data_IF_327366715497
#
_entry.id   IF_327366715497
#
_cell.length_a   1.000
_cell.length_b   1.000
_cell.length_c   1.000
_cell.angle_alpha   90.00
_cell.angle_beta   90.00
_cell.angle_gamma   90.00
#
_symmetry.space_group_name_H-M   'P 1'
#
loop_
_entity.id
_entity.type
_entity.pdbx_description
1 polymer ?
#
# COMPACT_ATOMS: atom_id res chain seq x y z
N UNK A 1 60.53 -13.83 26.38
CA UNK A 1 59.03 -13.11 26.62
C UNK A 1 58.12 -12.26 25.84
N UNK A 2 57.21 -13.22 25.23
CA UNK A 2 56.18 -12.41 24.13
C UNK A 2 55.60 -11.45 25.03
N UNK A 3 54.67 -10.58 24.31
CA UNK A 3 53.52 -10.50 23.71
C UNK A 3 53.18 -9.66 22.22
N UNK A 4 52.81 -10.63 21.20
CA UNK A 4 51.65 -10.02 20.75
C UNK A 4 50.97 -8.80 21.16
N UNK A 5 50.39 -8.37 19.24
CA UNK A 5 49.70 -7.29 18.85
C UNK A 5 49.50 -7.59 17.68
N UNK A 6 48.51 -8.59 16.84
CA UNK A 6 46.97 -7.83 16.22
C UNK A 6 47.49 -6.81 15.21
N UNK A 7 47.36 -7.06 14.58
CA UNK A 7 46.73 -6.22 12.81
C UNK A 7 45.44 -6.08 12.85
N UNK A 8 44.61 -5.02 12.68
CA UNK A 8 43.47 -5.30 12.41
C UNK A 8 42.99 -4.80 10.73
N UNK A 9 42.43 -6.21 10.52
CA UNK A 9 41.70 -6.23 8.79
C UNK A 9 40.84 -4.99 9.24
N UNK A 10 41.06 -3.25 8.11
CA UNK A 10 40.00 -2.52 7.78
C UNK A 10 39.47 -3.47 6.72
N UNK A 11 38.37 -4.29 6.74
CA UNK A 11 37.15 -3.89 6.04
C UNK A 11 36.63 -2.63 6.04
N UNK A 12 37.25 -1.97 4.90
CA UNK A 12 35.86 -0.79 4.32
C UNK A 12 34.52 -1.52 4.21
N UNK A 13 33.63 -1.69 4.89
CA UNK A 13 32.24 -2.23 4.98
C UNK A 13 32.11 -0.65 4.40
N UNK A 14 32.02 -0.69 3.21
CA UNK A 14 30.94 0.42 2.48
C UNK A 14 29.81 0.01 2.29
N UNK A 15 28.85 0.43 4.05
CA UNK A 15 27.75 -0.17 3.90
C UNK A 15 26.79 -0.09 2.68
N UNK A 16 26.55 -0.76 2.43
CA UNK A 16 24.87 -0.73 1.38
C UNK A 16 23.94 -0.38 1.95
N UNK A 17 23.67 1.26 2.24
CA UNK A 17 22.64 1.92 2.30
C UNK A 17 21.60 1.97 0.83
N UNK A 18 21.57 0.22 0.43
CA UNK A 18 20.11 0.42 -0.02
C UNK A 18 19.03 0.98 0.57
N UNK A 19 18.28 2.00 -0.17
CA UNK A 19 17.36 2.69 -0.14
C UNK A 19 16.64 1.76 0.88
N UNK A 20 16.46 1.61 2.26
CA UNK A 20 15.55 0.92 3.49
C UNK A 20 14.47 0.84 2.85
N UNK A 21 13.55 0.15 2.03
CA UNK A 21 11.95 -0.14 1.48
C UNK A 21 11.73 0.90 2.68
N UNK A 22 11.26 2.02 2.01
CA UNK A 22 10.61 3.41 2.98
C UNK A 22 8.93 2.72 3.17
N UNK A 23 8.57 2.37 4.88
CA UNK A 23 7.73 1.63 5.35
C UNK A 23 6.23 1.27 4.07
N UNK A 24 6.15 0.48 3.66
CA UNK A 24 4.89 -0.40 3.28
C UNK A 24 3.85 0.65 2.99
N UNK A 25 3.59 1.78 2.98
CA UNK A 25 2.25 2.18 2.68
C UNK A 25 1.27 1.37 1.50
N UNK A 26 1.22 0.09 2.23
CA UNK A 26 0.09 -0.59 1.24
C UNK A 26 -0.67 -0.03 0.39
N UNK A 27 -0.12 -0.67 -0.87
CA UNK A 27 -1.24 0.87 -2.44
C UNK A 27 -2.32 -0.43 -2.18
N UNK A 28 -3.36 0.34 -1.50
CA UNK A 28 -4.76 -0.19 -1.47
C UNK A 28 -5.18 0.55 -2.86
N UNK A 29 -4.90 0.03 -3.61
CA UNK A 29 -5.79 0.03 -5.17
C UNK A 29 -6.99 -0.33 -4.77
N UNK A 30 -7.79 -0.54 -3.77
CA UNK A 30 -9.33 -0.26 -3.86
C UNK A 30 -9.40 0.29 -5.36
N UNK A 31 -9.82 0.47 -6.24
CA UNK A 31 -10.53 0.75 -7.23
C UNK A 31 -11.60 1.37 -6.00
N UNK A 32 -12.04 2.89 -6.88
CA UNK A 32 -13.74 2.73 -6.05
C UNK A 32 -14.33 2.00 -6.70
N UNK A 33 -14.94 0.93 -5.34
CA UNK A 33 -16.33 1.30 -5.34
C UNK A 33 -16.33 2.58 -4.85
N UNK A 34 -16.92 3.24 -6.18
CA UNK A 34 -18.00 3.47 -6.10
C UNK A 34 -19.33 2.55 -5.14
N UNK A 35 -19.44 3.77 -3.87
CA UNK A 35 -20.24 3.10 -3.08
C UNK A 35 -21.95 3.52 -4.55
N UNK A 36 -21.72 2.54 -5.05
CA UNK A 36 -22.61 2.42 -6.28
C UNK A 36 -23.79 2.38 -5.35
N UNK A 37 -24.52 3.61 -6.10
CA UNK A 37 -25.75 4.29 -5.75
C UNK A 37 -26.88 2.48 -5.69
N UNK A 38 -26.67 2.11 -4.76
CA UNK A 38 -27.74 1.44 -4.05
C UNK A 38 -28.72 3.16 -3.85
N UNK A 39 -28.86 4.06 -4.42
CA UNK A 39 -30.38 4.30 -4.43
C UNK A 39 -31.08 3.47 -3.72
N UNK A 40 -32.04 4.08 -3.07
CA UNK A 40 -32.06 2.74 -1.97
C UNK A 40 -32.77 1.43 -2.41
N UNK A 41 -31.58 0.70 -2.39
CA UNK A 41 -32.25 -0.96 -2.61
C UNK A 41 -33.54 -0.85 -2.00
N UNK A 42 -34.49 -1.27 -2.49
CA UNK A 42 -35.93 -0.21 -2.66
C UNK A 42 -36.68 -1.10 -1.04
N UNK A 43 -37.40 0.28 -0.87
CA UNK A 43 -38.23 -0.91 0.02
C UNK A 43 -38.43 -1.99 -0.77
N UNK A 44 -37.59 -3.48 -0.69
CA UNK A 44 -37.84 -4.66 -1.44
C UNK A 44 -39.27 -4.94 0.06
N UNK A 45 -40.86 -4.03 -0.79
CA UNK A 45 -41.90 -5.33 -1.07
C UNK A 45 -41.18 -6.31 -0.43
N UNK A 46 -41.28 -6.47 1.18
CA UNK A 46 -41.46 -7.48 2.03
C UNK A 46 -42.94 -7.09 1.61
N UNK A 47 -43.22 -8.68 0.98
CA UNK A 47 -44.34 -8.77 0.80
C UNK A 47 -45.82 -8.29 1.13
N UNK A 48 -46.32 -7.31 0.80
CA UNK A 48 -47.29 -6.01 1.37
C UNK A 48 -47.84 -6.45 2.61
N UNK A 49 -46.73 -6.27 3.97
CA UNK A 49 -47.24 -6.65 5.26
C UNK A 49 -48.02 -6.05 5.69
N UNK A 50 -49.79 -6.70 5.29
CA UNK A 50 -50.71 -6.44 5.33
C UNK A 50 -50.90 -4.64 6.16
N UNK A 51 -50.90 -3.46 5.51
CA UNK A 51 -51.19 -2.35 6.09
C UNK A 51 -52.67 -2.24 6.87
N UNK A 52 -52.41 -3.17 7.97
CA UNK A 52 -53.40 -3.16 8.80
C UNK A 52 -53.38 -1.75 9.65
N UNK A 53 -54.42 -1.25 9.03
CA UNK A 53 -54.99 -0.11 9.85
C UNK A 53 -54.93 0.18 11.11
N UNK A 54 -54.45 1.24 11.58
CA UNK A 54 -54.19 1.25 12.92
C UNK A 54 -55.11 0.70 14.19
N UNK A 55 -55.39 0.13 14.77
CA UNK A 55 -56.70 -0.49 15.29
C UNK A 55 -56.89 1.14 16.17
N UNK A 56 -58.01 2.12 15.64
CA UNK A 56 -58.88 2.49 16.55
C UNK A 56 -59.52 2.00 17.85
N UNK A 57 -58.49 2.41 18.81
CA UNK A 57 -59.59 1.68 20.11
C UNK A 57 -60.85 1.99 20.15
N UNK A 58 -61.58 2.54 18.94
CA UNK A 58 -62.98 1.93 19.35
C UNK A 58 -63.26 0.97 18.48
N UNK A 59 -62.41 0.23 17.35
CA UNK A 59 -62.57 -0.98 17.17
C UNK A 59 -63.46 -2.09 17.83
N UNK A 60 -62.98 -2.25 19.23
CA UNK A 60 -63.29 -3.24 20.08
C UNK A 60 -64.67 -2.75 21.23
N UNK A 61 -64.25 -1.42 21.30
CA UNK A 61 -65.64 -0.64 22.20
C UNK A 61 -66.84 -0.43 21.06
N UNK A 62 -66.72 -0.71 19.74
CA UNK A 62 -67.90 0.23 18.92
C UNK A 62 -69.08 -1.71 18.90
N UNK A 63 -67.78 -2.65 19.44
CA UNK A 63 -68.85 -3.69 19.57
C UNK A 63 -69.50 -4.32 20.57
N UNK A 64 -69.03 -2.71 21.85
CA UNK A 64 -69.95 -2.70 23.20
C UNK A 64 -71.02 -1.64 22.94
N UNK A 65 -71.19 -0.47 21.98
CA UNK A 65 -71.90 0.50 21.43
C UNK A 65 -72.47 0.17 20.57
N UNK A 66 -72.80 -0.99 19.99
CA UNK A 66 -73.56 -1.64 18.59
C UNK A 66 -74.55 -2.36 19.58
N UNK A 67 -73.88 -2.89 20.67
CA UNK A 67 -75.20 -3.22 21.70
C UNK A 67 -76.23 -2.95 21.89
N UNK A 68 -76.77 -1.71 21.32
CA UNK A 68 -78.28 -1.32 20.45
C UNK A 68 -79.06 -2.85 20.74
N UNK A 69 -79.42 -3.31 21.53
CA UNK A 69 -80.68 -3.88 21.48
C UNK A 69 -81.57 -3.34 20.83
N UNK A 70 -82.17 -4.02 19.62
CA UNK A 70 -83.38 -3.25 19.10
C UNK A 70 -84.07 -3.18 20.52
N UNK A 71 -84.29 -1.80 20.49
CA UNK A 71 -85.12 -1.68 22.18
C UNK A 71 -86.52 -2.24 21.25
N UNK A 72 -86.96 -3.32 22.68
CA UNK A 72 -87.62 -4.15 22.95
C UNK A 72 -89.21 -3.85 23.01
N UNK A 73 -89.41 -2.73 22.53
CA UNK A 73 -90.54 -1.62 23.17
C UNK A 73 -91.50 -1.20 21.63
N UNK A 74 -91.93 -2.62 20.84
CA UNK A 74 -92.82 -2.27 19.89
C UNK A 74 -93.90 -3.68 20.50
N UNK A 75 -94.23 -3.72 21.40
CA UNK A 75 -95.41 -4.39 22.03
C UNK A 75 -96.50 -3.71 22.51
N UNK A 76 -96.45 -2.90 21.36
CA UNK A 76 -98.28 -2.40 21.17
C UNK A 76 -98.90 -3.00 20.70
N UNK A 77 -99.48 -3.82 21.38
CA UNK A 77 -101.15 -4.39 21.27
C UNK A 77 -101.87 -3.86 21.30
N UNK A 78 -102.51 -2.76 20.18
CA UNK A 78 -103.18 -2.10 20.14
C UNK A 78 -104.69 -2.89 19.94
N UNK A 79 -105.12 -3.10 20.97
CA UNK A 79 -106.55 -3.83 21.12
C UNK A 79 -107.24 -3.96 19.92
N UNK A 80 -107.39 -5.07 19.68
CA UNK A 80 -108.39 -6.18 19.31
C UNK A 80 -109.75 -5.45 18.51
N UNK A 81 -109.30 -4.96 17.53
CA UNK A 81 -110.82 -5.29 16.24
C UNK A 81 -110.68 -6.51 16.40
N UNK A 82 -112.40 -6.86 16.35
CA UNK A 82 -113.08 -8.51 16.30
C UNK A 82 -112.62 -9.61 15.28
N UNK A 83 -113.56 -10.69 15.69
CA UNK A 83 -112.46 -11.68 15.13
C UNK A 83 -112.44 -12.34 14.03
N UNK A 84 -111.18 -11.97 13.14
CA UNK A 84 -110.95 -12.77 12.15
C UNK A 84 -110.49 -13.93 12.65
N UNK A 85 -111.30 -14.87 11.99
CA UNK A 85 -111.23 -16.21 12.72
C UNK A 85 -109.87 -16.96 13.50
N UNK A 86 -110.59 -17.56 14.49
CA UNK A 86 -109.16 -18.27 15.70
C UNK A 86 -108.16 -19.18 14.83
N UNK A 87 -108.56 -19.55 13.51
CA UNK A 87 -107.53 -20.25 12.75
C UNK A 87 -106.63 -18.99 11.98
N UNK A 88 -106.96 -17.97 11.94
CA UNK A 88 -106.05 -16.94 11.31
C UNK A 88 -104.97 -16.16 12.08
N UNK A 89 -105.57 -15.76 13.40
CA UNK A 89 -104.45 -16.03 15.01
C UNK A 89 -103.66 -16.70 15.33
N UNK A 90 -103.99 -18.48 15.00
CA UNK A 90 -103.36 -19.50 15.02
C UNK A 90 -102.13 -19.47 14.28
N UNK A 91 -102.54 -19.37 12.95
CA UNK A 91 -101.58 -19.11 11.94
C UNK A 91 -100.55 -17.92 11.68
N UNK A 92 -100.76 -16.87 12.36
CA UNK A 92 -100.27 -16.06 12.18
C UNK A 92 -99.18 -16.17 13.51
N UNK A 93 -99.24 -16.46 14.43
CA UNK A 93 -98.44 -17.12 15.51
C UNK A 93 -97.61 -18.01 15.52
N UNK A 94 -97.90 -19.27 14.43
CA UNK A 94 -97.22 -19.93 13.81
C UNK A 94 -96.28 -19.46 12.52
N UNK A 95 -96.48 -18.89 12.37
CA UNK A 95 -95.57 -18.45 11.43
C UNK A 95 -94.63 -17.24 11.78
N UNK A 96 -95.06 -16.57 12.87
CA UNK A 96 -93.98 -15.55 13.87
C UNK A 96 -92.52 -17.07 14.16
N UNK A 97 -93.49 -17.75 14.98
CA UNK A 97 -92.95 -18.92 15.91
C UNK A 97 -91.91 -19.63 14.67
N UNK A 98 -92.25 -20.09 13.46
CA UNK A 98 -91.56 -20.45 12.15
C UNK A 98 -90.57 -19.02 11.51
N UNK A 99 -90.54 -17.85 11.86
CA UNK A 99 -89.80 -17.19 11.84
C UNK A 99 -88.55 -16.75 12.65
N UNK A 100 -89.16 -17.09 13.53
CA UNK A 100 -88.20 -17.21 14.95
C UNK A 100 -87.25 -18.19 14.75
N UNK A 101 -87.48 -19.30 14.79
CA UNK A 101 -87.03 -20.77 14.79
C UNK A 101 -85.77 -20.47 13.06
N UNK A 102 -86.30 -19.72 12.33
CA UNK A 102 -85.30 -19.54 10.54
C UNK A 102 -84.47 -18.76 11.08
N UNK A 103 -84.70 -17.00 12.07
CA UNK A 103 -83.74 -16.55 12.87
C UNK A 103 -83.14 -16.83 13.77
N UNK A 104 -83.16 -17.95 14.64
CA UNK A 104 -82.41 -18.60 15.26
C UNK A 104 -81.45 -19.32 14.78
N UNK A 105 -81.76 -20.03 13.52
CA UNK A 105 -80.98 -20.85 12.40
C UNK A 105 -79.66 -20.38 11.94
N UNK A 106 -80.39 -19.30 11.17
CA UNK A 106 -79.39 -18.13 10.85
C UNK A 106 -78.54 -17.49 11.92
N UNK A 107 -78.87 -17.38 12.59
CA UNK A 107 -77.50 -16.60 13.91
C UNK A 107 -76.74 -17.46 14.44
N UNK A 108 -77.04 -18.79 14.52
CA UNK A 108 -76.52 -20.15 14.96
C UNK A 108 -75.30 -20.44 13.43
N UNK A 109 -75.69 -20.07 12.23
CA UNK A 109 -74.82 -20.43 11.08
C UNK A 109 -73.23 -19.31 11.44
N UNK A 110 -74.62 -18.28 11.65
CA UNK A 110 -73.23 -16.98 11.45
C UNK A 110 -72.53 -16.76 12.75
N UNK A 111 -72.94 -17.32 13.98
CA UNK A 111 -72.07 -17.75 15.05
C UNK A 111 -70.90 -18.28 14.72
N UNK A 112 -70.91 -20.06 14.17
CA UNK A 112 -70.23 -20.45 13.37
C UNK A 112 -69.18 -20.49 12.54
N UNK A 113 -69.43 -19.42 11.80
CA UNK A 113 -68.83 -18.52 11.03
C UNK A 113 -67.91 -17.95 11.32
N UNK A 114 -68.27 -16.99 12.59
CA UNK A 114 -67.19 -16.38 13.41
C UNK A 114 -66.26 -17.03 14.20
N UNK A 115 -66.41 -18.35 14.49
CA UNK A 115 -65.83 -19.22 15.45
C UNK A 115 -65.05 -19.69 14.47
N UNK A 116 -64.88 -20.65 13.12
CA UNK A 116 -64.07 -20.88 12.21
C UNK A 116 -62.85 -19.31 12.02
N UNK A 117 -63.55 -18.40 12.41
CA UNK A 117 -62.70 -17.29 11.85
C UNK A 117 -61.57 -16.36 13.16
N UNK A 118 -62.26 -17.39 14.11
CA UNK A 118 -61.04 -16.82 15.60
C UNK A 118 -60.03 -17.06 15.44
N UNK A 119 -59.63 -17.92 14.93
CA UNK A 119 -57.63 -17.84 14.64
C UNK A 119 -56.92 -17.86 13.65
N UNK A 120 -58.19 -17.15 12.57
CA UNK A 120 -57.34 -16.70 11.52
C UNK A 120 -56.27 -15.58 11.25
N UNK A 121 -55.02 -15.96 10.82
CA UNK A 121 -54.04 -14.43 10.82
C UNK A 121 -54.16 -14.34 9.83
N UNK A 122 -54.85 -13.83 8.95
CA UNK A 122 -55.38 -12.81 7.41
C UNK A 122 -55.62 -11.61 8.24
N UNK A 123 -55.02 -10.77 9.03
CA UNK A 123 -55.67 -9.80 9.49
C UNK A 123 -56.56 -8.88 9.29
N UNK A 124 -56.58 -8.31 7.87
CA UNK A 124 -57.42 -7.34 7.11
C UNK A 124 -58.58 -8.38 6.98
N UNK A 125 -58.51 -9.31 5.78
CA UNK A 125 -59.24 -10.03 5.27
C UNK A 125 -60.49 -10.79 6.43
N UNK A 126 -59.85 -11.15 7.77
CA UNK A 126 -60.65 -11.49 8.31
C UNK A 126 -61.62 -10.45 9.62
N UNK A 127 -60.79 -9.18 9.32
CA UNK A 127 -61.01 -8.32 10.35
C UNK A 127 -62.93 -7.57 9.16
N UNK A 128 -62.63 -7.46 8.24
CA UNK A 128 -63.34 -6.87 6.96
C UNK A 128 -64.43 -7.84 6.98
N UNK A 129 -64.52 -9.41 6.86
CA UNK A 129 -65.22 -10.77 7.18
C UNK A 129 -65.65 -10.27 7.77
N UNK A 130 -65.33 -10.28 9.94
CA UNK A 130 -66.05 -9.89 10.55
C UNK A 130 -67.02 -8.54 10.84
N UNK A 131 -66.47 -7.68 10.08
CA UNK A 131 -67.32 -6.77 9.86
C UNK A 131 -68.90 -6.97 9.75
N UNK A 132 -68.47 -7.71 8.11
CA UNK A 132 -69.54 -8.00 7.21
C UNK A 132 -70.32 -9.37 8.25
N UNK A 133 -69.98 -9.84 9.35
CA UNK A 133 -70.72 -10.98 9.56
C UNK A 133 -71.89 -10.26 10.85
N UNK A 134 -70.88 -8.86 11.26
CA UNK A 134 -72.00 -8.07 12.19
C UNK A 134 -72.71 -7.45 11.49
N UNK A 135 -72.46 -6.93 9.98
CA UNK A 135 -73.70 -6.39 9.55
C UNK A 135 -74.73 -7.45 9.07
N UNK A 136 -74.38 -8.82 8.56
CA UNK A 136 -75.36 -9.89 8.22
C UNK A 136 -76.12 -9.84 9.79
N UNK A 137 -75.64 -10.00 11.00
CA UNK A 137 -76.50 -10.48 12.20
C UNK A 137 -77.13 -9.33 12.58
N UNK A 138 -77.02 -8.45 12.11
CA UNK A 138 -78.14 -6.84 12.49
C UNK A 138 -79.44 -6.98 11.67
N UNK A 139 -79.01 -7.59 10.82
CA UNK A 139 -80.18 -7.98 9.30
C UNK A 139 -80.81 -9.12 9.42
N UNK A 140 -80.72 -10.07 10.64
CA UNK A 140 -81.77 -11.37 10.47
C UNK A 140 -82.49 -10.60 11.41
N UNK A 141 -83.56 -11.54 11.69
CA UNK A 141 -85.11 -11.05 12.71
C UNK A 141 -85.03 -11.08 13.86
N UNK A 142 -85.42 -10.79 14.64
CA UNK A 142 -85.73 -10.82 16.19
C UNK A 142 -86.11 -12.75 16.73
N UNK A 143 -85.27 -13.43 17.71
CA UNK A 143 -85.32 -14.76 17.84
C UNK A 143 -86.27 -14.23 19.40
N UNK A 144 -86.87 -15.45 20.09
CA UNK A 144 -87.02 -15.21 21.15
C UNK A 144 -86.19 -14.49 22.30
N UNK A 145 -86.74 -13.75 23.75
CA UNK A 145 -86.28 -12.64 23.85
C UNK A 145 -85.36 -13.50 24.83
N UNK A 146 -85.62 -14.69 25.24
CA UNK A 146 -84.98 -15.40 25.90
C UNK A 146 -83.27 -16.15 25.88
N UNK A 147 -83.35 -16.31 24.55
CA UNK A 147 -82.18 -16.42 23.51
C UNK A 147 -81.23 -15.30 23.25
N UNK A 148 -81.78 -14.33 22.73
CA UNK A 148 -81.12 -13.39 22.33
C UNK A 148 -79.79 -12.63 23.01
N UNK A 149 -79.22 -12.58 24.00
CA UNK A 149 -78.40 -12.13 24.81
C UNK A 149 -77.56 -13.46 24.37
N UNK A 150 -77.70 -14.82 25.05
CA UNK A 150 -76.70 -15.48 25.01
C UNK A 150 -76.38 -15.95 23.23
N UNK A 151 -76.89 -15.70 22.36
CA UNK A 151 -76.54 -15.70 21.19
C UNK A 151 -75.76 -14.45 20.40
N UNK A 152 -75.96 -13.52 21.25
CA UNK A 152 -75.07 -12.23 20.79
C UNK A 152 -74.05 -12.41 21.67
N UNK A 153 -73.42 -13.39 22.96
CA UNK A 153 -72.51 -13.05 23.16
C UNK A 153 -71.57 -14.23 23.03
N UNK A 154 -72.42 -15.20 22.50
CA UNK A 154 -71.77 -16.65 21.75
C UNK A 154 -70.86 -16.07 20.46
N UNK A 155 -71.87 -14.94 19.45
CA UNK A 155 -71.18 -14.52 18.41
C UNK A 155 -70.08 -13.35 18.66
N UNK A 156 -70.15 -12.40 19.64
CA UNK A 156 -69.16 -11.87 20.06
C UNK A 156 -67.94 -12.33 20.58
N UNK A 157 -68.23 -13.51 20.96
CA UNK A 157 -66.63 -13.53 21.56
C UNK A 157 -65.80 -14.13 20.34
N UNK A 158 -65.51 -15.25 19.53
CA UNK A 158 -64.94 -14.98 18.73
C UNK A 158 -64.62 -14.07 17.69
N UNK A 159 -65.07 -12.85 17.59
CA UNK A 159 -64.84 -11.05 17.09
C UNK A 159 -63.76 -10.71 18.26
N UNK A 160 -64.41 -11.13 19.81
CA UNK A 160 -63.47 -10.30 20.66
C UNK A 160 -62.12 -10.96 20.82
N UNK A 161 -62.02 -12.21 20.68
CA UNK A 161 -60.73 -13.31 20.27
C UNK A 161 -60.03 -12.49 19.33
N UNK A 162 -60.57 -12.77 18.12
CA UNK A 162 -59.54 -12.39 16.94
C UNK A 162 -59.09 -10.90 17.24
N UNK A 163 -59.67 -10.21 17.85
CA UNK A 163 -59.49 -8.44 17.63
C UNK A 163 -58.14 -8.29 18.86
N UNK A 164 -58.49 -9.14 19.74
CA UNK A 164 -57.45 -8.90 21.03
C UNK A 164 -56.22 -9.28 20.51
N UNK A 165 -56.04 -10.29 19.82
CA UNK A 165 -54.75 -11.49 19.00
C UNK A 165 -54.34 -10.26 18.23
N UNK A 166 -55.25 -9.60 17.21
CA UNK A 166 -54.81 -8.91 16.20
C UNK A 166 -53.98 -7.63 16.92
N UNK A 167 -53.96 -6.84 18.22
CA UNK A 167 -53.88 -5.95 18.95
C UNK A 167 -52.37 -6.08 19.11
N UNK A 168 -52.11 -7.90 19.72
CA UNK A 168 -51.24 -7.97 20.34
C UNK A 168 -50.39 -8.05 19.43
N UNK A 169 -50.46 -8.50 18.53
CA UNK A 169 -49.96 -8.96 16.98
C UNK A 169 -49.18 -7.86 16.51
N UNK A 170 -49.46 -6.62 16.70
CA UNK A 170 -49.54 -5.39 16.04
C UNK A 170 -48.91 -4.59 17.26
N UNK A 171 -48.96 -4.88 18.24
CA UNK A 171 -48.51 -4.35 19.88
C UNK A 171 -46.89 -4.85 19.40
N UNK A 172 -46.63 -6.39 19.53
CA UNK A 172 -45.61 -6.75 19.37
C UNK A 172 -44.62 -6.24 17.80
N UNK A 173 -45.25 -6.35 16.72
CA UNK A 173 -44.67 -5.68 15.79
C UNK A 173 -43.81 -4.51 15.77
N UNK A 174 -44.96 -3.13 16.80
CA UNK A 174 -44.71 -1.52 16.94
C UNK A 174 -43.25 -2.16 17.77
N UNK A 175 -42.94 -2.79 19.16
CA UNK A 175 -41.69 -2.99 19.64
C UNK A 175 -40.79 -3.79 18.90
N UNK A 176 -40.82 -4.65 18.15
CA UNK A 176 -39.54 -4.75 17.54
C UNK A 176 -39.39 -3.92 16.45
N UNK A 177 -40.40 -3.11 15.61
CA UNK A 177 -39.78 -1.66 15.07
C UNK A 177 -39.14 -0.54 15.84
N UNK A 178 -39.85 -0.54 16.74
CA UNK A 178 -39.35 0.50 18.00
C UNK A 178 -37.95 0.02 18.25
N UNK A 179 -37.32 -1.23 18.50
CA UNK A 179 -36.11 -1.60 19.05
C UNK A 179 -35.37 -1.46 18.16
N UNK A 180 -35.53 -1.84 16.58
CA UNK A 180 -34.85 -1.80 15.30
C UNK A 180 -34.28 -0.39 15.32
N UNK A 181 -35.10 0.59 15.62
CA UNK A 181 -35.41 2.04 14.94
C UNK A 181 -33.61 2.84 16.39
N UNK A 182 -34.38 2.00 17.21
CA UNK A 182 -32.88 1.73 18.33
C UNK A 182 -31.51 1.80 17.93
N UNK A 183 -31.39 0.43 17.56
CA UNK A 183 -29.88 -0.34 16.60
C UNK A 183 -29.79 0.51 15.72
N UNK A 184 -30.64 0.68 14.99
CA UNK A 184 -30.40 1.64 14.11
C UNK A 184 -29.32 3.34 14.51
N UNK A 185 -30.45 3.32 15.40
CA UNK A 185 -29.36 4.99 15.89
C UNK A 185 -28.37 4.96 16.60
N UNK A 186 -28.09 3.81 16.96
CA UNK A 186 -27.02 3.06 17.82
C UNK A 186 -26.12 3.19 16.72
N UNK A 187 -26.22 2.55 15.67
CA UNK A 187 -25.51 2.45 14.55
C UNK A 187 -24.55 4.35 13.55
N UNK A 188 -25.89 4.84 14.13
CA UNK A 188 -25.71 5.94 13.20
C UNK A 188 -24.46 6.91 14.27
N UNK A 189 -25.06 6.88 15.30
CA UNK A 189 -24.04 7.42 16.35
C UNK A 189 -22.68 6.63 16.51
N UNK A 190 -22.26 5.23 16.24
CA UNK A 190 -20.82 4.59 16.47
C UNK A 190 -20.39 5.44 14.44
N UNK A 191 -21.24 5.20 13.72
CA UNK A 191 -20.67 5.83 11.99
C UNK A 191 -20.23 7.07 12.20
N UNK A 192 -21.20 7.67 13.14
CA UNK A 192 -20.82 9.91 13.49
C UNK A 192 -18.86 10.25 14.16
N UNK A 193 -19.12 9.26 15.03
CA UNK A 193 -17.60 8.80 15.57
C UNK A 193 -16.40 8.45 14.65
N UNK A 194 -16.78 7.73 13.97
CA UNK A 194 -16.37 7.07 12.58
C UNK A 194 -15.78 8.08 11.55
N UNK A 195 -16.70 8.28 10.93
CA UNK A 195 -17.03 9.49 10.04
C UNK A 195 -15.13 10.76 9.99
N UNK A 196 -14.98 11.74 11.66
CA UNK A 196 -14.02 11.92 12.00
C UNK A 196 -12.66 11.60 11.49
N UNK A 197 -12.66 10.10 11.61
CA UNK A 197 -11.12 9.47 11.91
C UNK A 197 -10.09 9.55 10.47
N UNK A 198 -8.85 9.64 10.75
CA UNK A 198 -7.79 9.63 9.78
C UNK A 198 -7.29 8.47 9.64
N UNK A 199 -8.03 7.17 10.49
CA UNK A 199 -6.94 6.15 9.88
C UNK A 199 -7.95 4.92 8.94
N UNK A 200 -7.70 5.78 7.73
CA UNK A 200 -8.21 5.64 6.26
C UNK A 200 -8.81 3.74 6.49
N UNK A 201 -7.70 2.72 6.74
CA UNK A 201 -7.97 1.46 6.60
C UNK A 201 -9.25 0.84 7.54
N UNK A 202 -8.73 0.72 8.92
CA UNK A 202 -9.28 0.13 9.96
C UNK A 202 -11.15 0.95 9.73
N UNK A 203 -10.73 2.13 9.51
CA UNK A 203 -12.48 3.15 9.84
C UNK A 203 -13.42 2.55 8.50
N UNK A 204 -12.17 2.43 7.45
CA UNK A 204 -12.81 1.37 6.37
C UNK A 204 -14.50 0.57 6.82
N UNK A 205 -13.07 -0.52 7.10
CA UNK A 205 -13.27 -2.17 7.67
C UNK A 205 -14.35 -1.87 8.91
N UNK A 206 -14.28 -0.91 9.47
CA UNK A 206 -15.24 -0.74 10.66
C UNK A 206 -16.72 0.00 10.34
N UNK A 207 -17.01 0.80 9.51
CA UNK A 207 -18.03 1.19 8.80
C UNK A 207 -18.50 0.59 7.77
N UNK A 208 -17.85 -0.53 7.07
CA UNK A 208 -18.64 -1.80 6.13
C UNK A 208 -18.83 -2.64 6.82
N UNK A 209 -18.49 -3.00 8.28
CA UNK A 209 -19.13 -3.45 9.25
C UNK A 209 -20.41 -3.45 9.60
N UNK A 210 -20.68 -1.64 10.28
CA UNK A 210 -21.90 -1.06 10.46
C UNK A 210 -22.87 -1.63 9.14
N UNK A 211 -22.57 -1.54 8.05
CA UNK A 211 -23.21 -1.65 6.73
C UNK A 211 -23.73 -2.87 7.06
N UNK A 212 -22.90 -3.88 7.26
CA UNK A 212 -23.75 -5.34 7.51
C UNK A 212 -24.45 -5.24 8.72
N UNK A 213 -23.86 -4.82 8.87
CA UNK A 213 -25.46 -4.28 10.84
C UNK A 213 -26.59 -4.21 10.41
N UNK A 214 -26.26 -2.96 9.80
CA UNK A 214 -27.28 -2.27 9.06
C UNK A 214 -28.55 -2.66 8.53
N UNK A 215 -27.97 -3.85 7.91
CA UNK A 215 -28.88 -4.37 6.50
C UNK A 215 -29.82 -5.98 7.52
N UNK A 216 -28.68 -5.98 8.47
CA UNK A 216 -29.14 -7.50 9.42
C UNK A 216 -30.46 -6.94 10.35
N UNK A 217 -30.77 -5.28 10.48
CA UNK A 217 -31.71 -4.58 11.41
C UNK A 217 -33.07 -4.74 10.63
N UNK A 218 -33.65 -5.25 11.04
CA UNK A 218 -35.11 -5.43 10.28
C UNK A 218 -35.83 -3.77 10.29
N UNK A 219 -37.01 -3.81 9.36
CA UNK A 219 -37.64 -2.37 9.48
C UNK A 219 -37.68 -1.51 10.27
N UNK A 220 -37.75 -0.19 10.31
CA UNK A 220 -37.99 0.67 11.59
C UNK A 220 -39.19 1.19 11.01
N UNK A 221 -39.94 1.88 12.04
CA UNK A 221 -41.18 2.93 11.89
C UNK A 221 -40.82 3.88 10.64
N UNK A 222 -41.91 3.79 9.98
CA UNK A 222 -41.61 4.59 8.33
C UNK A 222 -41.75 5.78 8.80
N UNK A 223 -42.14 6.70 9.69
CA UNK A 223 -41.99 7.76 10.06
C UNK A 223 -40.37 8.56 10.23
N UNK A 224 -39.32 7.75 10.72
CA UNK A 224 -38.50 7.52 11.29
C UNK A 224 -37.21 6.95 9.82
N UNK A 225 -37.76 5.60 9.38
CA UNK A 225 -36.51 5.28 8.65
C UNK A 225 -35.52 5.96 7.42
N UNK A 226 -36.21 7.09 6.80
CA UNK A 226 -35.67 7.98 6.04
C UNK A 226 -34.47 8.93 6.49
N UNK A 227 -35.20 9.27 7.65
CA UNK A 227 -34.26 10.27 8.18
C UNK A 227 -33.11 9.65 8.75
N UNK A 228 -33.26 8.51 9.33
CA UNK A 228 -32.21 7.43 9.76
C UNK A 228 -31.64 7.14 8.95
N UNK A 229 -31.73 6.50 7.63
CA UNK A 229 -30.44 5.95 6.48
C UNK A 229 -30.19 7.56 6.20
N UNK A 230 -30.72 8.33 5.96
CA UNK A 230 -30.08 9.67 5.37
C UNK A 230 -28.61 10.17 6.57
N UNK A 231 -29.33 10.21 7.82
CA UNK A 231 -28.01 9.92 8.58
C UNK A 231 -26.94 9.02 8.46
N UNK A 232 -27.22 8.17 8.74
CA UNK A 232 -25.99 6.66 8.70
C UNK A 232 -25.35 7.21 7.09
N UNK A 233 -26.29 7.55 5.73
CA UNK A 233 -25.65 7.67 4.74
C UNK A 233 -24.34 8.83 4.71
N UNK A 234 -25.04 10.06 5.68
CA UNK A 234 -24.51 11.30 5.22
C UNK A 234 -22.72 11.05 6.45
N UNK A 235 -22.42 10.19 7.23
CA UNK A 235 -21.37 9.67 8.02
C UNK A 235 -20.61 9.14 7.16
N UNK A 236 -20.70 8.17 6.16
CA UNK A 236 -20.22 7.47 5.39
C UNK A 236 -19.85 8.30 4.07
N UNK A 237 -20.22 9.08 3.44
CA UNK A 237 -20.19 9.77 2.10
C UNK A 237 -19.36 11.44 3.32
N UNK A 238 -18.87 11.41 4.43
CA UNK A 238 -17.94 12.43 4.77
C UNK A 238 -17.13 11.45 4.61
N UNK A 239 -16.63 10.30 5.38
CA UNK A 239 -15.59 9.35 5.73
C UNK A 239 -15.26 9.00 4.65
N UNK A 240 -16.01 8.49 3.22
CA UNK A 240 -14.77 8.06 1.89
C UNK A 240 -15.16 8.92 0.94
N UNK A 241 -15.84 10.31 0.86
CA UNK A 241 -15.23 11.80 0.83
C UNK A 241 -13.76 11.68 0.52
N UNK A 242 -13.73 12.27 1.71
CA UNK A 242 -12.68 12.86 3.12
C UNK A 242 -11.20 11.68 2.28
N UNK A 243 -11.53 10.54 2.57
CA UNK A 243 -10.28 9.59 2.13
C UNK A 243 -10.51 9.75 0.76
N UNK A 244 -11.15 9.58 -0.50
CA UNK A 244 -10.75 9.93 -1.85
C UNK A 244 -9.98 11.20 -2.16
N UNK A 245 -10.49 12.63 -1.43
CA UNK A 245 -9.54 13.43 -1.24
C UNK A 245 -8.21 13.22 -1.36
N UNK A 246 -7.62 12.63 0.42
CA UNK A 246 -6.88 12.22 0.44
C UNK A 246 -5.58 11.34 -0.48
N UNK A 247 -6.37 10.61 -0.82
CA UNK A 247 -5.38 9.71 -1.90
C UNK A 247 -5.78 10.39 -2.64
N UNK A 248 -6.59 11.35 -3.57
CA UNK A 248 -6.49 12.11 -5.16
C UNK A 248 -4.91 12.82 -4.62
N UNK A 249 -4.74 13.35 -3.45
CA UNK A 249 -4.07 14.83 -3.66
C UNK A 249 -2.98 13.75 -3.41
N UNK A 250 -2.64 12.66 -2.54
CA UNK A 250 -1.34 11.83 -2.65
C UNK A 250 -1.04 11.25 -4.09
N UNK A 251 -2.16 10.92 -4.41
CA UNK A 251 -1.53 10.51 -6.09
C UNK A 251 -0.99 11.81 -6.99
N UNK A 252 -1.42 12.78 -6.55
CA UNK A 252 -0.92 13.94 -7.38
C UNK A 252 -0.27 14.14 -7.13
N UNK A 253 0.29 14.03 -5.82
CA UNK A 253 2.12 14.45 -5.10
C UNK A 253 2.96 14.02 -5.88
N UNK A 254 2.90 12.59 -5.86
CA UNK A 254 3.13 11.64 -6.25
C UNK A 254 3.86 11.80 -7.97
N UNK A 255 2.71 12.15 -8.49
CA UNK A 255 2.52 11.66 -9.77
C UNK A 255 3.80 13.35 -10.44
N UNK A 256 3.70 14.55 -9.93
CA UNK A 256 4.52 15.66 -9.73
C UNK A 256 5.64 14.86 -9.45
N UNK A 257 6.34 14.53 -8.17
CA UNK A 257 7.57 13.82 -7.89
C UNK A 257 7.97 12.90 -8.92
N UNK A 258 7.18 11.75 -9.34
CA UNK A 258 7.74 11.10 -10.93
C UNK A 258 8.08 12.06 -12.17
N UNK A 259 7.30 13.43 -12.10
CA UNK A 259 7.66 13.58 -13.29
C UNK A 259 8.71 14.44 -13.21
N UNK A 260 9.02 14.87 -11.88
CA UNK A 260 10.20 15.57 -11.82
C UNK A 260 11.30 14.74 -11.40
N UNK A 261 11.39 13.59 -11.00
CA UNK A 261 12.51 12.48 -11.32
C UNK A 261 12.91 12.12 -12.48
N UNK A 262 11.95 11.76 -13.26
CA UNK A 262 12.21 11.55 -14.92
C UNK A 262 12.94 12.88 -15.74
N UNK A 263 12.51 13.85 -14.67
CA UNK A 263 13.63 15.57 -15.75
C UNK A 263 14.59 14.98 -15.21
N UNK A 264 15.09 14.90 -13.90
CA UNK A 264 16.25 14.16 -13.71
C UNK A 264 17.28 13.09 -14.43
N UNK A 265 16.27 11.82 -14.46
CA UNK A 265 16.97 10.69 -15.49
C UNK A 265 17.37 11.54 -16.63
N UNK A 266 16.93 12.39 -17.63
CA UNK A 266 17.04 12.97 -18.85
C UNK A 266 18.27 13.65 -18.30
N UNK A 267 18.49 14.52 -17.63
CA UNK A 267 19.36 15.84 -16.89
C UNK A 267 20.72 14.37 -16.66
N UNK A 268 20.74 13.18 -16.36
CA UNK A 268 22.17 12.42 -15.51
C UNK A 268 22.15 11.75 -16.66
N UNK A 269 21.41 11.71 -17.79
CA UNK A 269 22.01 10.74 -19.33
C UNK A 269 22.50 12.02 -20.21
N UNK A 270 22.27 12.88 -20.40
CA UNK A 270 22.57 14.17 -21.02
C UNK A 270 24.20 14.24 -20.18
N UNK A 271 24.30 14.41 -19.44
CA UNK A 271 25.63 14.33 -18.23
C UNK A 271 26.50 13.45 -19.20
N UNK A 272 25.71 12.33 -18.54
CA UNK A 272 27.05 10.77 -18.50
C UNK A 272 27.57 10.82 -20.03
N UNK A 273 27.33 11.63 -20.84
CA UNK A 273 27.85 12.13 -22.23
C UNK A 273 29.25 13.03 -22.16
N UNK A 274 29.02 13.40 -21.15
CA UNK A 274 30.05 14.52 -20.81
C UNK A 274 31.36 13.89 -20.63
N UNK A 275 32.23 15.18 -21.04
CA UNK A 275 33.55 14.66 -21.01
C UNK A 275 34.26 15.60 -20.17
N UNK A 276 33.63 16.38 -19.38
CA UNK A 276 33.90 17.52 -18.67
C UNK A 276 34.20 16.81 -17.07
N UNK A 277 35.20 15.47 -16.75
CA UNK A 277 35.19 15.32 -16.08
C UNK A 277 34.60 16.12 -14.25
N UNK A 278 35.12 16.88 -13.87
CA UNK A 278 35.67 17.67 -12.78
C UNK A 278 33.89 18.26 -12.50
N UNK A 279 33.30 19.56 -13.54
CA UNK A 279 32.53 19.74 -13.66
C UNK A 279 31.55 18.89 -13.67
N UNK A 280 31.18 17.82 -14.42
CA UNK A 280 30.06 16.86 -15.04
C UNK A 280 29.91 16.20 -13.16
N UNK A 281 30.59 15.61 -12.68
CA UNK A 281 31.22 14.99 -10.98
C UNK A 281 29.88 16.38 -10.15
N UNK A 282 30.26 16.98 -10.21
CA UNK A 282 29.89 18.03 -9.09
C UNK A 282 28.36 18.31 -9.22
N UNK A 283 27.97 18.35 -10.89
CA UNK A 283 26.24 18.53 -11.03
C UNK A 283 26.02 17.29 -11.21
N UNK A 284 26.74 15.94 -10.90
CA UNK A 284 25.97 14.67 -10.62
C UNK A 284 25.85 14.41 -9.38
N UNK A 285 26.60 15.30 -8.26
CA UNK A 285 26.25 15.11 -7.04
C UNK A 285 24.94 16.22 -6.68
N UNK A 286 24.83 17.26 -7.42
CA UNK A 286 23.86 17.71 -7.31
C UNK A 286 22.58 17.55 -7.57
N UNK A 287 22.85 16.52 -8.89
CA UNK A 287 21.47 15.34 -9.15
C UNK A 287 20.83 14.83 -7.81
N UNK A 288 21.76 14.25 -7.20
CA UNK A 288 21.57 13.25 -6.55
C UNK A 288 20.93 13.82 -5.13
N UNK A 289 21.24 14.91 -4.81
CA UNK A 289 20.57 16.32 -3.60
C UNK A 289 19.34 16.48 -4.01
N UNK A 290 19.38 17.11 -5.71
CA UNK A 290 17.32 16.84 -5.81
C UNK A 290 16.89 15.69 -6.20
N UNK A 291 17.48 14.39 -6.28
CA UNK A 291 16.51 13.43 -5.87
C UNK A 291 16.31 13.05 -4.89
N UNK A 292 17.18 13.14 -4.05
CA UNK A 292 16.61 12.95 -2.69
C UNK A 292 15.36 14.17 -1.75
N UNK A 293 15.65 15.21 -2.26
CA UNK A 293 15.28 16.35 -2.27
C UNK A 293 13.64 16.09 -2.43
N UNK A 294 13.61 15.39 -4.11
CA UNK A 294 11.42 15.02 -4.62
C UNK A 294 11.52 13.97 -3.59
N UNK A 295 10.33 14.52 -3.26
CA UNK A 295 9.64 12.97 -1.98
C UNK A 295 9.02 11.71 -3.29
N UNK A 296 7.89 10.92 -2.33
CA UNK A 296 8.36 9.88 -3.04
C UNK A 296 7.49 9.45 -4.32
N UNK A 297 7.34 8.39 -4.98
CA UNK A 297 6.77 8.52 -6.32
C UNK A 297 6.21 6.97 -6.48
N UNK A 298 5.12 6.72 -6.99
CA UNK A 298 4.39 5.99 -7.09
C UNK A 298 4.79 4.38 -7.42
N UNK A 299 4.91 3.66 -6.27
CA UNK A 299 5.78 2.26 -6.12
C UNK A 299 6.32 1.44 -7.28
N UNK A 300 5.09 1.36 -7.87
CA UNK A 300 5.41 0.75 -9.76
C UNK A 300 6.31 1.31 -10.52
N UNK A 301 6.40 2.20 -10.42
CA UNK A 301 7.46 3.34 -11.03
C UNK A 301 8.81 3.41 -10.57
N UNK A 302 8.94 3.53 -9.15
CA UNK A 302 9.87 3.94 -8.31
C UNK A 302 11.11 2.76 -8.64
N UNK A 303 11.20 1.93 -8.66
CA UNK A 303 12.78 1.02 -9.26
C UNK A 303 13.01 1.23 -10.32
N UNK A 304 11.95 1.64 -11.55
CA UNK A 304 12.26 1.67 -13.00
C UNK A 304 13.00 2.68 -13.01
N UNK A 305 12.48 3.87 -12.60
CA UNK A 305 12.82 5.52 -12.72
C UNK A 305 14.43 5.13 -11.55
N UNK A 306 14.56 4.80 -10.33
CA UNK A 306 15.96 4.26 -9.78
C UNK A 306 16.89 4.11 -10.83
N UNK A 307 16.76 2.66 -11.07
CA UNK A 307 17.39 1.76 -11.94
C UNK A 307 17.91 2.48 -13.28
N UNK A 308 17.28 3.44 -13.85
CA UNK A 308 17.46 4.42 -14.79
C UNK A 308 18.78 5.50 -14.15
N UNK A 309 17.92 6.45 -13.44
CA UNK A 309 19.32 7.21 -12.67
C UNK A 309 20.17 6.97 -12.32
N UNK A 310 20.18 5.95 -11.94
CA UNK A 310 21.80 5.32 -11.36
C UNK A 310 22.45 4.52 -12.38
N UNK A 311 21.75 4.14 -13.21
CA UNK A 311 22.40 3.43 -14.62
C UNK A 311 23.06 4.48 -15.13
N UNK A 312 22.51 5.49 -15.73
CA UNK A 312 23.28 6.65 -16.51
C UNK A 312 24.66 7.55 -15.31
N UNK A 313 24.34 7.22 -13.99
CA UNK A 313 25.42 8.07 -12.89
C UNK A 313 26.51 6.90 -13.43
N UNK A 314 26.32 5.52 -12.92
CA UNK A 314 27.43 4.53 -13.25
C UNK A 314 28.25 4.29 -14.54
N UNK A 315 27.78 4.76 -15.39
CA UNK A 315 27.70 4.59 -16.95
C UNK A 315 28.81 6.30 -16.97
N UNK A 316 28.97 7.32 -16.68
CA UNK A 316 29.83 8.09 -15.91
C UNK A 316 30.72 8.00 -15.51
N UNK A 317 30.65 7.60 -14.11
CA UNK A 317 31.69 7.04 -13.58
C UNK A 317 32.54 6.24 -14.00
N UNK A 318 32.17 5.04 -14.63
CA UNK A 318 33.19 3.64 -15.22
C UNK A 318 33.68 4.47 -16.51
N UNK A 319 33.20 5.55 -17.29
CA UNK A 319 34.07 6.19 -18.58
C UNK A 319 35.00 6.72 -17.51
N UNK A 320 34.71 8.02 -16.82
CA UNK A 320 35.99 8.54 -15.76
C UNK A 320 36.89 7.42 -15.59
N UNK A 321 36.55 6.58 -14.41
CA UNK A 321 37.61 5.21 -14.07
C UNK A 321 38.72 4.51 -15.12
N UNK A 322 37.62 4.11 -16.13
CA UNK A 322 38.58 3.83 -17.61
C UNK A 322 39.40 4.80 -17.70
N UNK A 323 39.35 6.12 -18.15
CA UNK A 323 40.13 7.57 -18.66
C UNK A 323 41.48 7.64 -17.68
N UNK A 324 40.79 7.46 -16.73
CA UNK A 324 41.97 7.85 -15.42
C UNK A 324 42.78 6.73 -15.34
N UNK A 325 42.28 5.73 -15.48
CA UNK A 325 42.90 4.25 -15.28
C UNK A 325 44.18 4.53 -16.83
N UNK A 326 43.41 4.13 -18.10
CA UNK A 326 44.15 4.55 -19.51
C UNK A 326 45.90 5.35 -19.30
N UNK A 327 45.01 6.06 -18.45
CA UNK A 327 45.85 7.94 -18.63
C UNK A 327 47.01 7.09 -17.65
N UNK A 328 46.69 6.60 -15.97
CA UNK A 328 47.88 5.70 -15.18
C UNK A 328 48.84 5.01 -15.72
N UNK A 329 47.83 4.00 -16.37
CA UNK A 329 49.00 2.60 -16.69
C UNK A 329 49.92 3.75 -18.31
N UNK A 330 49.17 4.33 -18.93
CA UNK A 330 50.73 4.73 -20.04
C UNK A 330 51.54 5.70 -19.07
N UNK A 331 51.12 6.49 -18.30
CA UNK A 331 52.47 6.82 -17.19
C UNK A 331 53.04 6.24 -16.72
N UNK A 332 52.97 5.00 -16.45
CA UNK A 332 53.47 3.89 -15.21
C UNK A 332 53.95 2.78 -16.29
N UNK A 333 53.99 2.63 -17.60
CA UNK A 333 54.55 2.32 -18.72
C UNK A 333 55.55 3.29 -19.13
N UNK A 334 55.46 4.51 -19.26
CA UNK A 334 56.35 5.55 -19.54
C UNK A 334 57.21 5.41 -18.50
N UNK A 335 57.22 5.50 -17.39
CA UNK A 335 58.05 5.28 -16.14
C UNK A 335 58.83 3.82 -15.69
N UNK A 336 58.39 2.91 -16.69
CA UNK A 336 58.91 1.87 -16.23
C UNK A 336 59.94 1.52 -17.90
N UNK A 337 59.38 2.12 -18.77
CA UNK A 337 60.21 1.92 -19.94
C UNK A 337 61.44 3.13 -20.01
N UNK A 338 61.34 3.99 -19.41
CA UNK A 338 62.48 5.20 -19.01
C UNK A 338 63.76 4.38 -17.57
N UNK A 339 63.22 3.41 -17.10
CA UNK A 339 63.29 2.70 -16.23
C UNK A 339 64.47 1.91 -16.89
N UNK A 340 63.62 1.10 -17.65
CA UNK A 340 64.57 -0.28 -17.95
C UNK A 340 65.66 0.44 -19.44
N UNK A 341 65.62 1.71 -20.03
CA UNK A 341 66.64 2.20 -20.65
C UNK A 341 67.63 2.87 -19.96
N UNK A 342 67.41 3.40 -18.40
CA UNK A 342 68.30 3.56 -17.74
C UNK A 342 69.24 2.07 -17.14
N UNK A 343 68.81 0.95 -17.04
CA UNK A 343 69.40 -0.32 -16.64
C UNK A 343 70.36 -0.28 -17.97
N UNK A 344 70.03 -0.64 -18.96
CA UNK A 344 70.27 -0.92 -19.77
C UNK A 344 71.83 -0.15 -20.15
N UNK A 345 71.65 1.28 -19.70
CA UNK A 345 72.75 2.40 -20.06
C UNK A 345 73.82 2.04 -18.74
N UNK A 346 72.65 1.65 -18.13
CA UNK A 346 74.01 1.61 -16.56
C UNK A 346 74.76 -0.33 -16.85
N UNK A 347 73.84 -0.95 -17.38
CA UNK A 347 75.11 -2.48 -17.82
C UNK A 347 76.03 -2.12 -19.02
N UNK A 348 75.54 -1.27 -20.10
CA UNK A 348 76.49 -0.84 -20.93
C UNK A 348 77.59 -0.39 -20.37
N UNK A 349 77.67 0.62 -19.95
CA UNK A 349 78.75 1.78 -18.98
C UNK A 349 79.49 0.35 -18.08
N UNK A 350 78.84 -0.56 -17.21
CA UNK A 350 79.62 -1.51 -16.50
C UNK A 350 80.22 -2.43 -16.99
N UNK A 351 79.75 -2.75 -18.50
CA UNK A 351 80.95 -3.29 -19.74
C UNK A 351 81.40 -2.81 -20.32
N UNK A 352 81.71 -1.48 -20.46
CA UNK A 352 82.98 -0.81 -20.86
C UNK A 352 83.77 -0.73 -19.47
N UNK A 353 83.46 -0.33 -18.45
CA UNK A 353 84.45 -0.64 -17.32
C UNK A 353 84.94 -1.51 -17.29
N UNK A 354 84.06 -2.96 -17.48
CA UNK A 354 85.17 -4.54 -17.13
C UNK A 354 86.20 -4.33 -18.42
N UNK A 355 85.44 -4.50 -19.68
CA UNK A 355 86.76 -3.86 -20.89
C UNK A 355 87.61 -2.91 -20.88
N UNK A 356 87.81 -1.99 -20.22
CA UNK A 356 88.67 -1.21 -19.74
C UNK A 356 89.56 -1.93 -19.10
N UNK A 357 88.98 -2.31 -17.70
CA UNK A 357 89.93 -2.50 -16.74
C UNK A 357 90.75 -4.09 -17.74
N UNK A 358 90.50 -4.79 -18.11
CA UNK A 358 90.32 -6.25 -18.89
C UNK A 358 91.77 -5.88 -19.52
N UNK A 359 91.60 -4.52 -20.40
CA UNK A 359 92.72 -4.06 -21.24
C UNK A 359 93.88 -3.49 -20.97
N UNK A 360 93.25 -2.59 -19.63
CA UNK A 360 94.66 -1.91 -18.72
C UNK A 360 95.69 -3.21 -17.85
N UNK A 361 94.78 -3.80 -17.28
CA UNK A 361 95.49 -5.44 -16.94
C UNK A 361 96.56 -6.03 -18.11
N UNK A 362 96.15 -6.28 -18.99
CA UNK A 362 97.09 -7.06 -20.16
C UNK A 362 98.37 -5.71 -20.40
N UNK A 363 97.86 -4.29 -20.38
CA UNK A 363 98.73 -3.17 -20.56
C UNK A 363 99.71 -3.15 -19.27
N UNK A 364 99.43 -3.30 -18.15
CA UNK A 364 100.17 -3.82 -17.10
C UNK A 364 101.17 -5.04 -16.47
N UNK A 365 100.41 -5.81 -17.38
CA UNK A 365 101.19 -7.36 -17.67
C UNK A 365 102.48 -7.36 -18.19
N UNK A 366 102.09 -6.30 -19.59
CA UNK A 366 103.25 -6.20 -20.99
C UNK A 366 104.33 -4.92 -20.11
N UNK A 367 104.07 -4.62 -19.20
CA UNK A 367 105.11 -3.31 -18.91
C UNK A 367 105.65 -4.35 -17.85
N UNK A 368 105.12 -5.09 -16.80
CA UNK A 368 105.62 -6.01 -15.71
C UNK A 368 107.20 -6.93 -16.54
N UNK A 369 106.68 -7.78 -17.18
CA UNK A 369 107.21 -8.53 -18.59
C UNK A 369 108.71 -7.31 -19.10
N UNK A 370 107.93 -6.34 -19.67
CA UNK A 370 109.57 -5.49 -20.20
C UNK A 370 110.07 -5.27 -19.05
N UNK A 371 109.89 -4.57 -18.05
CA UNK A 371 110.51 -4.41 -16.31
C UNK A 371 111.22 -5.27 -16.21
N UNK A 372 110.54 -6.54 -16.14
CA UNK A 372 111.48 -7.72 -15.35
C UNK A 372 112.61 -8.33 -16.55
N UNK A 373 112.47 -7.90 -17.85
CA UNK A 373 113.13 -8.23 -18.89
C UNK A 373 114.55 -7.46 -19.05
N UNK A 374 113.88 -5.99 -18.71
CA UNK A 374 115.13 -5.07 -17.91
C UNK A 374 116.02 -5.21 -17.34
N UNK A 375 115.69 -5.84 -16.04
CA UNK A 375 116.64 -6.03 -15.00
C UNK A 375 117.42 -7.49 -15.34
N UNK A 376 117.03 -7.86 -16.34
CA UNK A 376 117.83 -9.18 -16.40
C UNK A 376 118.97 -8.48 -18.18
N UNK A 377 118.58 -7.70 -18.29
CA UNK A 377 119.50 -7.34 -19.33
C UNK A 377 121.35 -6.67 -18.89
N UNK A 378 122.13 -7.77 -19.43
CA UNK A 378 123.72 -6.74 -18.79
C UNK A 378 123.90 -5.33 -19.99
N UNK A 379 125.70 -5.30 -18.98
CA UNK A 379 125.61 -4.14 -19.84
C UNK A 379 126.76 -4.02 -21.40
N UNK A 380 126.54 -3.14 -22.24
CA UNK A 380 126.85 -2.81 -23.33
C UNK A 380 126.23 -2.53 -24.74
N UNK A 381 126.77 -2.12 -25.77
CA UNK A 381 126.13 -0.65 -26.83
C UNK A 381 124.95 -1.80 -27.47
N UNK A 382 124.78 -2.53 -27.70
CA UNK A 382 123.51 -3.15 -28.38
C UNK A 382 122.26 -3.59 -26.64
N UNK A 383 122.68 -3.57 -25.99
CA UNK A 383 121.97 -3.60 -24.22
C UNK A 383 121.16 -2.44 -23.81
N UNK A 384 122.33 -1.55 -24.16
CA UNK A 384 121.82 0.28 -24.16
C UNK A 384 120.65 0.76 -25.06
N UNK A 385 121.34 -0.05 -26.69
CA UNK A 385 119.14 -0.05 -27.29
C UNK A 385 118.30 0.02 -26.95
N UNK A 386 118.34 -1.86 -26.74
CA UNK A 386 117.30 -2.52 -26.42
C UNK A 386 116.69 -1.41 -25.01
N UNK A 387 117.53 -1.23 -24.30
CA UNK A 387 117.03 -0.47 -22.94
C UNK A 387 115.96 0.41 -23.40
N UNK A 388 116.96 1.44 -24.36
CA UNK A 388 115.94 2.68 -24.67
C UNK A 388 114.59 2.15 -25.13
N UNK A 389 114.78 1.09 -26.49
CA UNK A 389 113.37 0.69 -26.94
C UNK A 389 112.41 0.38 -25.91
N UNK A 390 112.95 -0.12 -24.82
CA UNK A 390 112.05 -1.18 -23.94
C UNK A 390 111.20 -0.01 -22.99
N UNK A 391 112.06 0.85 -22.69
CA UNK A 391 111.71 2.52 -21.99
C UNK A 391 111.16 3.34 -22.70
N UNK A 392 110.99 3.50 -23.87
CA UNK A 392 110.29 3.65 -25.01
C UNK A 392 108.67 3.50 -24.92
N UNK A 393 108.79 1.88 -24.75
CA UNK A 393 107.34 1.16 -24.52
C UNK A 393 106.96 1.40 -23.74
N UNK A 394 107.62 1.12 -22.61
CA UNK A 394 107.25 1.49 -21.28
C UNK A 394 106.12 2.78 -21.31
N UNK A 395 107.32 3.90 -21.42
CA UNK A 395 106.60 5.24 -21.38
C UNK A 395 105.16 5.38 -22.44
N UNK A 396 105.17 4.69 -23.45
CA UNK A 396 103.84 4.65 -24.46
C UNK A 396 103.05 4.07 -23.84
N UNK A 397 103.05 3.11 -23.44
CA UNK A 397 102.24 1.93 -22.77
C UNK A 397 102.22 2.43 -20.71
N UNK A 398 101.98 3.47 -20.52
CA UNK A 398 102.43 4.38 -19.18
C UNK A 398 101.45 5.80 -19.50
N UNK A 399 101.67 5.92 -20.58
CA UNK A 399 100.62 7.11 -20.96
C UNK A 399 99.35 6.98 -21.59
N UNK A 400 99.37 5.93 -22.33
CA UNK A 400 98.02 4.79 -22.77
C UNK A 400 97.62 4.78 -21.09
N UNK A 401 98.18 3.87 -20.34
CA UNK A 401 97.57 3.43 -18.94
C UNK A 401 96.60 4.83 -18.32
N UNK A 402 97.52 5.89 -18.08
CA UNK A 402 97.15 7.35 -17.89
C UNK A 402 95.90 7.37 -18.09
N UNK A 403 95.83 7.42 -19.79
CA UNK A 403 94.99 7.99 -20.73
C UNK A 403 93.49 7.28 -20.09
N UNK A 404 93.69 5.78 -20.19
CA UNK A 404 92.89 4.53 -19.57
C UNK A 404 92.16 4.84 -18.69
N UNK A 405 92.76 5.01 -17.08
CA UNK A 405 92.38 5.37 -16.09
C UNK A 405 91.53 6.53 -16.14
N UNK A 406 92.05 7.73 -16.65
CA UNK A 406 91.24 8.72 -16.84
C UNK A 406 89.84 8.30 -16.90
N UNK A 407 89.74 7.78 -18.93
CA UNK A 407 88.09 7.34 -18.78
C UNK A 407 87.52 6.38 -17.87
N UNK A 408 88.14 5.08 -17.19
CA UNK A 408 87.47 4.70 -16.18
C UNK A 408 86.90 5.18 -14.62
N UNK A 409 87.80 6.55 -14.77
CA UNK A 409 87.21 7.15 -13.58
C UNK A 409 85.71 7.89 -14.30
N UNK A 410 86.00 8.81 -14.94
CA UNK A 410 84.78 9.13 -16.39
C UNK A 410 83.43 7.99 -16.28
N UNK A 411 83.62 6.72 -16.20
CA UNK A 411 82.64 5.69 -16.33
C UNK A 411 82.20 5.68 -15.43
N UNK A 412 83.30 5.07 -14.18
CA UNK A 412 82.75 5.09 -12.96
C UNK A 412 82.06 5.85 -12.34
N UNK A 413 82.22 7.64 -12.55
CA UNK A 413 81.25 8.35 -11.79
C UNK A 413 79.89 8.54 -12.79
N UNK A 414 80.13 8.44 -13.88
CA UNK A 414 78.97 8.31 -15.05
C UNK A 414 77.73 7.04 -14.49
N UNK A 415 78.47 5.93 -13.88
CA UNK A 415 77.89 4.72 -13.57
C UNK A 415 77.10 5.41 -12.02
N UNK A 416 77.86 6.04 -10.69
CA UNK A 416 76.69 6.44 -9.92
C UNK A 416 76.07 7.33 -10.05
N UNK A 417 76.06 8.32 -11.25
CA UNK A 417 75.25 8.84 -11.13
C UNK A 417 73.81 8.53 -11.96
N UNK A 418 74.14 7.57 -12.85
CA UNK A 418 72.77 6.82 -13.18
C UNK A 418 71.87 6.11 -11.99
N UNK A 419 73.01 5.50 -11.38
CA UNK A 419 72.55 4.45 -10.18
C UNK A 419 71.84 5.63 -9.11
N UNK A 420 72.20 6.26 -8.75
CA UNK A 420 71.62 7.78 -8.03
C UNK A 420 70.28 8.29 -8.73
N UNK A 421 70.30 7.99 -9.85
CA UNK A 421 68.85 8.70 -10.47
C UNK A 421 67.75 7.53 -10.50
N UNK A 422 68.61 6.25 -10.44
CA UNK A 422 67.48 4.72 -10.48
C UNK A 422 67.21 5.38 -8.93
N UNK A 423 67.94 4.64 -7.80
CA UNK A 423 67.42 5.11 -6.41
C UNK A 423 67.12 5.98 -5.92
N UNK A 424 66.88 7.07 -6.57
CA UNK A 424 65.83 8.60 -6.49
C UNK A 424 64.86 7.89 -6.56
N UNK A 425 63.40 8.00 -5.59
CA UNK A 425 62.45 7.77 -5.98
C UNK A 425 61.70 8.96 -7.19
N UNK A 426 61.54 8.27 -7.99
CA UNK A 426 61.13 9.12 -8.81
C UNK A 426 59.71 9.61 -8.54
N UNK A 427 59.68 10.85 -8.26
CA UNK A 427 58.62 11.53 -7.51
C UNK A 427 57.57 11.65 -8.49
N UNK A 428 56.44 10.34 -7.22
CA UNK A 428 55.40 9.89 -7.81
C UNK A 428 54.38 11.11 -7.65
N UNK A 429 53.81 11.57 -8.93
CA UNK A 429 53.23 12.99 -9.49
C UNK A 429 52.07 12.82 -7.70
N UNK A 430 51.48 13.20 -7.22
CA UNK A 430 50.72 13.51 -6.24
C UNK A 430 49.59 12.41 -7.18
N UNK A 431 49.12 11.97 -5.88
CA UNK A 431 47.94 11.03 -7.13
C UNK A 431 46.91 11.90 -7.44
N UNK A 432 46.46 12.42 -8.61
CA UNK A 432 45.93 13.53 -9.30
C UNK A 432 44.45 13.41 -8.52
N UNK A 433 44.53 14.29 -7.73
CA UNK A 433 43.68 14.49 -6.66
C UNK A 433 42.36 13.70 -6.82
N UNK A 434 42.01 11.91 -5.83
CA UNK A 434 40.49 11.66 -5.80
C UNK A 434 39.69 12.58 -5.67
N UNK A 435 39.09 12.92 -6.63
CA UNK A 435 37.65 13.19 -6.43
C UNK A 435 36.82 13.29 -4.67
N UNK A 436 36.66 14.14 -4.14
CA UNK A 436 36.72 14.17 -2.71
C UNK A 436 35.10 12.91 -2.44
N UNK A 437 35.79 11.98 -1.98
CA UNK A 437 34.67 10.63 -1.28
C UNK A 437 34.10 11.69 -0.11
N UNK A 438 32.57 12.46 -1.14
CA UNK A 438 31.41 12.85 -0.04
C UNK A 438 30.26 12.97 -0.80
#
# INVERSE_FOLDING_TARGET
>A
MTPMVDHPHHETDMHEDEPTPEAAISQDTATPETVEAAAPAEAEDAPAEEHVDEPHHDEVHALEESGGHPSELQDSVEPAGAPESEEQGEEQGEEQERRRLENLTLKEALIARAEALQESVEWKATAEAIKKLQAEWKAVGPVGKELSQGLWDRFRAPANRFFERRQEHLAKLREEQEENLRKKEALCVRAEELAGSSQWKSTAEALQALQVEWKAIGPAPREHGDAIWKRFRKSLDEFFGRRQEHYAKLRKEQEESLRKKEALCVRAEELSRSNQWKATSEAIKALQSEWKAIGPVPQKKADSIWKRFRGAIDVFFERQSAYFEQRNNQRDQRDSERRDQMLDALERKREQTHRLRESMARDEENVQRWQVTLSHLGSGPGADETRASLDGKIADVAARLGEKRARLDELEKSIREIAAKLSSPIPKAPPAATPPAE
#
